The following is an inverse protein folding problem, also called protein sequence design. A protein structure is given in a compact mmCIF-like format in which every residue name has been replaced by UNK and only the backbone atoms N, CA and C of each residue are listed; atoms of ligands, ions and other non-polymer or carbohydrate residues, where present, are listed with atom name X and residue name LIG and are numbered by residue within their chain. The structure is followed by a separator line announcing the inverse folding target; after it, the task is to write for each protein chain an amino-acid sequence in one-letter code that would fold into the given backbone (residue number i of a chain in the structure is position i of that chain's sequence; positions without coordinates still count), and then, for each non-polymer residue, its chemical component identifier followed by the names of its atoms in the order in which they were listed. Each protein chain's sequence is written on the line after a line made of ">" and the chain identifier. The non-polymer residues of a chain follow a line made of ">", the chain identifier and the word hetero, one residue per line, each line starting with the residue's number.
data_IF_974332440143
#
_entry.id   IF_974332440143
#
_cell.length_a   1.000
_cell.length_b   1.000
_cell.length_c   1.000
_cell.angle_alpha   90.00
_cell.angle_beta   90.00
_cell.angle_gamma   90.00
#
_symmetry.space_group_name_H-M   'P 1'
#
loop_
_entity.id
_entity.type
_entity.pdbx_description
1 polymer ?
#
# COMPACT_ATOMS: atom_id res chain seq x y z
N UNK A 1 12.85 -1.88 20.00
CA UNK A 1 11.45 -1.56 19.69
C UNK A 1 11.27 -0.86 18.12
N UNK A 2 10.46 -1.58 17.31
CA UNK A 2 10.54 -1.47 16.12
C UNK A 2 9.64 -0.87 15.32
N UNK A 3 9.83 -0.37 14.11
CA UNK A 3 8.65 0.41 13.61
C UNK A 3 8.39 0.12 12.42
N UNK A 4 7.28 0.59 11.43
CA UNK A 4 7.43 0.69 10.42
C UNK A 4 7.12 1.77 9.46
N UNK A 5 8.18 2.49 8.93
CA UNK A 5 8.25 4.15 8.58
C UNK A 5 8.32 3.91 7.01
N UNK A 6 9.13 2.51 6.65
CA UNK A 6 9.61 3.00 5.18
C UNK A 6 8.98 1.33 4.68
N UNK A 7 9.19 1.40 3.37
CA UNK A 7 8.90 0.14 2.72
C UNK A 7 10.19 -1.07 2.48
N UNK A 8 11.02 -0.24 2.98
CA UNK A 8 12.67 -0.71 3.08
C UNK A 8 13.20 -1.17 4.64
N UNK A 9 12.32 -1.18 5.65
CA UNK A 9 12.53 -1.20 6.98
C UNK A 9 12.62 -2.61 7.30
N UNK A 10 12.04 -4.03 6.51
CA UNK A 10 11.98 -5.41 6.88
C UNK A 10 13.01 -5.55 5.50
N UNK A 11 13.91 -6.57 5.75
CA UNK A 11 14.71 -7.42 4.65
C UNK A 11 13.24 -8.02 3.83
N UNK A 12 13.93 -8.97 2.86
CA UNK A 12 13.14 -9.18 1.91
C UNK A 12 12.82 -10.98 3.11
N UNK A 13 13.89 -11.46 3.41
CA UNK A 13 13.01 -12.53 4.56
C UNK A 13 12.04 -11.94 5.65
N UNK A 14 12.27 -11.07 6.42
CA UNK A 14 11.27 -11.06 7.04
C UNK A 14 10.22 -10.40 6.30
N UNK A 15 9.90 -10.06 5.15
CA UNK A 15 8.73 -9.68 4.45
C UNK A 15 7.91 -11.11 4.45
N UNK A 16 8.84 -12.06 3.62
CA UNK A 16 8.31 -13.25 3.57
C UNK A 16 7.65 -13.60 4.50
N UNK A 17 8.38 -13.74 5.74
CA UNK A 17 7.85 -14.19 7.15
C UNK A 17 6.70 -13.33 7.34
N UNK A 18 6.30 -12.36 7.27
CA UNK A 18 5.17 -11.74 7.42
C UNK A 18 3.80 -11.90 6.83
N UNK A 19 4.57 -11.80 4.88
CA UNK A 19 3.71 -12.65 4.37
C UNK A 19 2.95 -13.79 4.76
N UNK A 20 3.67 -14.80 5.07
CA UNK A 20 3.56 -16.30 5.68
C UNK A 20 2.73 -16.49 6.92
N UNK A 21 2.97 -15.55 7.54
CA UNK A 21 2.05 -15.32 8.51
C UNK A 21 0.86 -14.88 8.07
N UNK A 22 0.51 -13.61 7.28
CA UNK A 22 -0.54 -12.89 6.48
C UNK A 22 -1.61 -14.28 5.94
N UNK A 23 -0.76 -15.07 5.58
CA UNK A 23 -1.35 -16.41 4.45
C UNK A 23 -2.08 -17.39 5.83
N UNK A 24 -1.43 -17.80 6.99
CA UNK A 24 -1.94 -18.58 7.82
C UNK A 24 -2.93 -18.29 8.05
N UNK A 25 -3.08 -16.51 9.18
CA UNK A 25 -4.22 -15.97 9.31
C UNK A 25 -5.31 -15.83 8.23
N UNK A 26 -5.01 -15.63 7.18
CA UNK A 26 -5.88 -15.83 5.98
C UNK A 26 -6.92 -17.15 5.83
N UNK A 27 -6.13 -18.54 6.82
CA UNK A 27 -6.08 -20.06 6.42
C UNK A 27 -7.05 -19.91 7.43
N UNK A 28 -6.49 -19.70 8.75
CA UNK A 28 -7.16 -19.96 10.42
C UNK A 28 -7.64 -18.78 10.93
N UNK A 29 -8.45 -18.23 10.60
CA UNK A 29 -8.57 -16.56 10.91
C UNK A 29 -9.24 -17.00 12.60
N UNK A 30 -9.76 -17.90 13.15
CA UNK A 30 -10.28 -18.56 14.55
C UNK A 30 -9.17 -18.61 15.40
N UNK A 31 -7.67 -19.16 14.62
CA UNK A 31 -6.84 -19.16 15.88
C UNK A 31 -6.30 -18.15 16.06
N UNK A 32 -6.53 -16.66 15.30
CA UNK A 32 -5.96 -15.62 15.64
C UNK A 32 -6.72 -14.71 16.48
N UNK A 33 -7.99 -15.16 16.73
CA UNK A 33 -8.70 -14.30 17.58
C UNK A 33 -8.79 -13.63 18.52
N UNK A 34 -7.82 -14.02 19.36
CA UNK A 34 -7.52 -13.70 20.81
C UNK A 34 -5.96 -13.06 20.90
N UNK A 35 -5.37 -13.46 19.95
CA UNK A 35 -3.57 -13.52 20.20
C UNK A 35 -3.27 -11.83 20.59
N UNK A 36 -4.13 -10.60 20.66
CA UNK A 36 -4.16 -9.22 21.47
C UNK A 36 -5.00 -8.90 22.46
N UNK A 37 -6.01 -10.33 23.06
CA UNK A 37 -6.37 -9.74 23.96
C UNK A 37 -5.61 -8.94 24.98
N UNK A 38 -6.41 -7.73 25.36
CA UNK A 38 -6.04 -6.68 26.27
C UNK A 38 -4.91 -5.99 25.69
N UNK A 39 -4.80 -5.70 24.39
CA UNK A 39 -4.05 -4.88 23.72
C UNK A 39 -4.53 -3.70 22.87
N UNK A 40 -3.99 -2.32 22.79
CA UNK A 40 -4.55 -1.42 22.54
C UNK A 40 -3.83 -0.86 21.08
N UNK A 41 -3.99 -0.92 19.62
CA UNK A 41 -3.72 0.17 18.86
C UNK A 41 -4.56 1.42 18.86
N UNK A 42 -4.03 2.96 18.17
CA UNK A 42 -4.13 3.85 17.89
C UNK A 42 -4.22 4.32 16.54
N UNK A 43 -5.36 4.50 16.53
CA UNK A 43 -5.37 5.28 14.61
C UNK A 43 -5.55 6.52 14.99
N UNK A 44 -4.24 7.63 14.19
CA UNK A 44 -4.13 8.53 14.52
C UNK A 44 -4.32 9.20 12.97
N UNK A 45 -5.57 9.52 12.18
CA UNK A 45 -5.53 10.11 10.83
C UNK A 45 -5.91 11.27 10.75
N UNK A 46 -4.84 12.48 10.42
CA UNK A 46 -4.76 13.78 10.58
C UNK A 46 -5.75 14.29 8.76
N UNK A 47 -5.63 13.35 8.33
CA UNK A 47 -6.51 13.42 7.20
C UNK A 47 -7.56 12.26 6.69
N UNK A 48 -7.99 12.22 6.09
CA UNK A 48 -9.52 11.28 5.21
C UNK A 48 -8.76 10.35 4.86
N UNK A 49 -9.08 9.14 5.16
CA UNK A 49 -8.65 7.93 5.12
C UNK A 49 -9.38 6.59 5.03
N UNK A 50 -10.29 6.22 4.88
CA UNK A 50 -11.68 5.95 5.17
C UNK A 50 -10.82 4.22 5.33
N UNK A 51 -10.65 3.94 4.03
CA UNK A 51 -9.58 2.29 3.73
C UNK A 51 -8.57 1.68 4.96
N UNK A 52 -7.84 2.90 4.68
CA UNK A 52 -6.69 2.61 5.68
C UNK A 52 -6.93 2.53 7.14
N UNK A 53 -7.66 3.31 7.55
CA UNK A 53 -7.82 3.55 9.24
C UNK A 53 -8.95 1.97 9.25
N UNK A 54 -9.76 1.91 8.80
CA UNK A 54 -10.92 0.94 8.71
C UNK A 54 -9.98 -0.61 8.66
N UNK A 55 -9.30 -0.67 8.14
CA UNK A 55 -8.50 -1.96 7.10
C UNK A 55 -7.39 -2.44 8.97
N UNK A 56 -7.01 -1.13 9.21
CA UNK A 56 -6.26 -1.44 10.46
C UNK A 56 -7.20 -1.70 12.03
N UNK A 57 -8.20 -0.91 12.21
CA UNK A 57 -9.19 -0.85 13.12
C UNK A 57 -10.02 -2.40 12.89
N UNK A 58 -10.40 -2.79 11.92
CA UNK A 58 -10.29 -4.47 11.84
C UNK A 58 -9.41 -5.07 11.95
N UNK A 59 -8.33 -4.70 11.56
CA UNK A 59 -6.96 -5.68 11.88
C UNK A 59 -6.93 -6.58 13.19
N UNK A 60 -7.12 -5.06 14.15
CA UNK A 60 -7.00 -5.40 15.40
C UNK A 60 -7.82 -5.93 16.32
N UNK A 61 -9.24 -5.81 15.39
CA UNK A 61 -10.67 -6.42 16.27
C UNK A 61 -10.38 -7.74 15.93
N UNK A 62 -10.12 -8.30 14.73
CA UNK A 62 -9.83 -9.79 14.80
C UNK A 62 -9.15 -10.07 14.99
N UNK A 63 -7.97 -9.71 15.86
CA UNK A 63 -7.12 -10.18 17.16
C UNK A 63 -7.19 -10.29 18.21
N UNK A 64 -8.59 -9.94 18.65
CA UNK A 64 -9.25 -9.85 19.55
C UNK A 64 -8.67 -8.42 20.53
N UNK A 65 -8.14 -7.51 20.29
CA UNK A 65 -7.66 -6.26 20.66
C UNK A 65 -8.19 -5.07 20.68
N UNK A 66 -8.02 -3.97 20.82
CA UNK A 66 -9.49 -2.85 20.97
C UNK A 66 -8.60 -1.47 20.06
N UNK A 67 -9.55 -0.71 20.09
CA UNK A 67 -9.26 0.32 18.91
C UNK A 67 -9.56 1.98 19.61
N UNK A 68 -8.68 2.66 19.65
CA UNK A 68 -8.89 4.03 20.17
C UNK A 68 -8.26 5.36 18.39
N UNK A 69 -8.87 6.10 18.74
CA UNK A 69 -8.03 7.59 18.06
C UNK A 69 -9.17 7.87 17.33
N UNK A 70 -8.48 9.10 16.12
CA UNK A 70 -9.30 10.18 15.27
C UNK A 70 -8.92 9.98 14.12
N UNK A 71 -10.05 10.36 13.05
CA UNK A 71 -10.33 10.35 12.24
C UNK A 71 -10.11 11.80 11.21
N UNK A 72 -9.88 12.88 11.57
CA UNK A 72 -9.31 14.12 11.37
C UNK A 72 -8.63 14.84 12.28
N UNK A 73 -7.73 15.65 11.68
CA UNK A 73 -6.88 16.92 12.73
C UNK A 73 -8.03 17.51 13.58
N UNK A 74 -8.97 18.39 13.23
CA UNK A 74 -10.10 18.98 14.12
C UNK A 74 -10.52 18.07 14.99
N UNK A 75 -10.39 16.95 14.62
CA UNK A 75 -10.93 16.22 16.25
C UNK A 75 -9.63 16.22 17.24
N UNK A 76 -8.75 16.76 17.43
CA UNK A 76 -7.70 16.37 17.70
C UNK A 76 -6.80 17.53 18.64
N UNK A 77 -6.35 16.95 19.63
CA UNK A 77 -5.32 18.32 20.16
C UNK A 77 -4.44 18.89 18.93
N UNK A 78 -4.08 18.49 17.70
CA UNK A 78 -3.14 19.05 17.25
C UNK A 78 -3.63 20.49 16.44
N UNK A 79 -4.91 20.44 16.49
CA UNK A 79 -5.95 21.63 15.82
C UNK A 79 -5.62 22.86 16.92
N UNK A 80 -5.22 22.75 18.02
CA UNK A 80 -4.51 23.82 18.96
C UNK A 80 -3.29 23.89 19.07
N UNK A 81 -2.70 23.48 18.07
CA UNK A 81 -0.99 23.45 17.63
C UNK A 81 -0.17 22.10 18.69
N UNK A 82 -0.62 21.49 19.47
CA UNK A 82 0.08 20.01 19.67
C UNK A 82 0.87 19.73 18.80
N UNK A 83 2.07 19.64 18.99
CA UNK A 83 3.42 18.76 18.17
C UNK A 83 2.98 17.19 17.84
N UNK A 84 3.64 16.64 16.92
CA UNK A 84 3.76 15.12 16.58
C UNK A 84 4.45 14.77 18.35
N UNK A 85 5.37 15.25 18.24
CA UNK A 85 6.24 14.85 19.50
C UNK A 85 5.90 14.79 20.71
N UNK A 86 4.48 15.93 21.42
CA UNK A 86 3.79 15.95 22.28
C UNK A 86 2.51 14.21 22.45
N UNK A 87 2.00 14.97 21.28
CA UNK A 87 0.94 13.55 20.70
C UNK A 87 1.56 12.04 21.33
N UNK A 88 2.29 11.48 20.68
CA UNK A 88 2.45 10.91 20.18
C UNK A 88 3.54 9.96 21.87
N UNK A 89 3.99 10.82 22.96
CA UNK A 89 3.97 10.44 23.71
C UNK A 89 2.87 10.48 25.09
N UNK A 90 1.80 11.14 24.43
CA UNK A 90 0.46 11.07 25.33
C UNK A 90 -0.14 9.58 24.73
N UNK A 91 -0.39 9.87 23.23
CA UNK A 91 -0.54 7.98 23.16
C UNK A 91 -0.15 7.06 23.15
N UNK A 92 1.40 7.59 23.62
CA UNK A 92 2.21 5.67 24.45
C UNK A 92 1.40 5.69 25.99
N UNK A 93 1.12 6.86 26.24
CA UNK A 93 0.27 6.42 27.50
C UNK A 93 -0.82 5.64 27.24
N UNK A 94 -1.74 5.36 26.23
CA UNK A 94 -3.06 4.91 26.25
C UNK A 94 -2.92 3.83 25.44
N UNK A 95 -1.88 3.40 24.42
CA UNK A 95 -1.82 2.24 23.50
C UNK A 95 -0.54 1.24 23.34
N UNK A 96 -0.49 0.24 22.71
CA UNK A 96 0.27 -0.77 22.92
C UNK A 96 1.05 -0.57 21.15
N UNK A 97 0.47 0.27 20.44
CA UNK A 97 0.49 0.30 19.04
C UNK A 97 0.14 1.93 18.01
N UNK A 98 0.67 2.28 17.09
CA UNK A 98 0.07 3.32 16.83
C UNK A 98 0.29 3.17 15.01
N UNK A 99 -0.81 3.31 14.38
CA UNK A 99 -0.70 3.74 12.89
C UNK A 99 -1.29 4.85 12.62
N UNK A 100 -0.15 6.10 12.64
CA UNK A 100 -0.37 7.34 12.19
C UNK A 100 -0.45 7.74 10.75
N UNK A 101 -1.59 8.50 10.13
CA UNK A 101 -1.29 8.81 8.58
C UNK A 101 -1.45 10.38 9.02
N UNK A 102 -0.55 11.64 8.26
CA UNK A 102 -0.63 12.55 8.61
C UNK A 102 -0.06 13.23 6.92
N UNK A 103 -0.54 14.45 6.62
CA UNK A 103 0.01 15.33 4.94
C UNK A 103 1.17 15.98 5.13
N UNK A 104 1.74 15.41 6.31
CA UNK A 104 3.54 16.48 6.28
C UNK A 104 4.03 15.25 6.50
N UNK A 105 4.62 14.89 5.43
CA UNK A 105 5.60 14.12 5.11
C UNK A 105 6.97 14.09 6.18
N UNK A 106 7.27 13.48 6.34
CA UNK A 106 8.45 12.56 7.43
C UNK A 106 7.67 13.04 9.10
N UNK A 107 6.60 12.95 9.45
CA UNK A 107 5.55 12.88 10.62
C UNK A 107 5.70 11.59 11.09
N UNK A 108 5.59 10.12 10.71
CA UNK A 108 5.77 9.64 11.41
C UNK A 108 7.30 9.02 11.82
N UNK A 109 8.35 9.11 11.17
CA UNK A 109 9.31 9.42 11.60
C UNK A 109 9.02 10.11 12.84
N UNK A 110 9.27 11.58 12.84
CA UNK A 110 9.34 12.15 14.07
C UNK A 110 8.56 11.58 14.85
N UNK A 111 7.25 11.15 14.69
CA UNK A 111 6.68 10.18 16.01
C UNK A 111 7.15 8.93 16.80
N UNK A 112 8.09 8.25 15.77
CA UNK A 112 9.09 7.17 16.33
C UNK A 112 10.41 7.59 17.01
N UNK A 113 10.45 8.58 17.03
CA UNK A 113 11.65 9.51 17.87
C UNK A 113 11.33 9.24 18.96
N UNK A 114 9.84 9.88 19.31
CA UNK A 114 9.59 10.13 20.88
C UNK A 114 8.38 9.74 21.11
N UNK A 115 8.43 8.03 20.75
CA UNK A 115 7.05 6.97 20.73
C UNK A 115 8.17 5.98 21.86
N UNK A 116 7.17 5.19 22.82
CA UNK A 116 7.67 4.24 23.58
C UNK A 116 6.26 2.87 23.30
N UNK A 117 6.22 3.29 21.78
CA UNK A 117 5.50 2.27 21.48
C UNK A 117 5.75 2.09 20.06
N UNK A 118 5.54 0.94 19.44
CA UNK A 118 5.85 0.66 17.63
C UNK A 118 4.65 2.17 17.06
N UNK A 119 5.63 2.21 16.03
CA UNK A 119 4.58 3.38 14.94
C UNK A 119 4.86 2.56 13.89
N UNK A 120 3.82 2.63 12.90
CA UNK A 120 3.80 2.58 11.54
C UNK A 120 3.21 3.28 10.86
N UNK A 121 3.84 4.21 9.79
CA UNK A 121 3.36 4.93 9.03
C UNK A 121 2.17 4.08 8.09
N UNK A 122 0.90 4.48 8.11
CA UNK A 122 -0.13 4.71 7.23
C UNK A 122 -0.14 5.49 6.27
N UNK A 123 0.74 6.55 5.83
CA UNK A 123 0.69 7.19 4.94
C UNK A 123 1.24 8.34 5.13
N UNK A 124 2.20 9.28 4.91
CA UNK A 124 2.96 10.80 4.43
C UNK A 124 2.73 11.46 3.39
N UNK A 125 1.83 12.32 3.38
CA UNK A 125 1.78 13.08 2.28
C UNK A 125 2.02 12.28 1.06
N UNK A 126 3.31 12.83 0.17
CA UNK A 126 3.58 12.57 -1.17
C UNK A 126 4.59 11.14 -0.94
N UNK A 127 5.05 10.85 0.01
CA UNK A 127 5.97 10.39 0.40
C UNK A 127 6.63 9.01 0.75
N UNK A 128 5.30 8.01 1.64
CA UNK A 128 5.68 6.33 1.40
C UNK A 128 4.07 6.21 2.03
N UNK A 129 4.12 5.19 1.76
CA UNK A 129 2.85 4.37 2.26
C UNK A 129 3.13 2.81 2.09
N UNK A 130 3.85 2.60 3.12
CA UNK A 130 4.47 1.24 3.30
C UNK A 130 3.50 -0.06 3.81
N UNK A 131 2.86 0.25 4.05
CA UNK A 131 1.37 -0.63 4.57
C UNK A 131 0.89 -0.94 2.92
N UNK A 132 0.52 -0.24 2.39
CA UNK A 132 -0.23 -0.28 0.92
C UNK A 132 1.11 -1.35 0.00
N UNK A 133 2.51 -1.60 -0.19
CA UNK A 133 3.25 -1.78 -0.41
C UNK A 133 3.11 -3.38 0.38
N UNK A 134 2.86 -3.68 1.43
CA UNK A 134 3.05 -4.86 2.18
C UNK A 134 1.78 -5.87 1.63
N UNK A 135 0.35 -4.72 1.45
CA UNK A 135 -0.90 -5.62 0.82
C UNK A 135 -0.59 -5.81 -0.80
N UNK A 136 0.04 -5.08 -1.80
CA UNK A 136 0.28 -4.94 -2.89
C UNK A 136 1.20 -6.50 -3.00
N UNK A 137 2.09 -6.91 -2.17
CA UNK A 137 3.47 -7.66 -2.30
C UNK A 137 2.41 -9.09 -1.79
N UNK A 138 1.40 -8.88 -0.43
CA UNK A 138 0.11 -10.10 -0.43
C UNK A 138 -0.44 -10.19 -1.02
N UNK A 139 -0.98 -9.46 -2.06
CA UNK A 139 -1.75 -9.77 -3.37
C UNK A 139 -1.37 -10.45 -4.12
N UNK A 140 -0.02 -9.93 -4.88
CA UNK A 140 0.34 -10.94 -5.91
C UNK A 140 1.04 -11.71 -5.58
N UNK A 141 1.61 -12.35 -4.43
CA UNK A 141 1.92 -13.65 -3.99
C UNK A 141 1.04 -14.48 -3.90
N UNK A 142 -0.59 -14.13 -3.40
CA UNK A 142 -1.69 -14.85 -3.13
C UNK A 142 -1.85 -15.03 -4.32
N UNK A 143 -2.01 -14.52 -5.09
CA UNK A 143 -2.73 -14.73 -6.36
C UNK A 143 -1.46 -15.66 -7.51
N UNK A 144 -0.07 -15.25 -7.11
CA UNK A 144 0.58 -15.72 -8.68
C UNK A 144 2.05 -16.86 -8.08
N UNK A 145 1.52 -17.25 -6.47
CA UNK A 145 1.64 -18.03 -5.83
C UNK A 145 3.66 -17.90 -5.66
N UNK A 146 4.25 -16.50 -5.90
CA UNK A 146 5.50 -15.63 -6.22
C UNK A 146 5.69 -14.71 -5.96
N UNK A 147 6.79 -14.28 -5.60
CA UNK A 147 6.82 -12.29 -6.10
C UNK A 147 8.24 -12.77 -6.80
N UNK A 148 9.14 -13.68 -7.74
CA UNK A 148 10.16 -14.01 -8.28
C UNK A 148 9.64 -13.77 -9.82
N UNK A 149 10.41 -13.55 -11.17
CA UNK A 149 9.90 -13.79 -12.33
C UNK A 149 8.59 -13.09 -12.81
N UNK A 150 8.56 -12.22 -12.86
CA UNK A 150 7.10 -11.46 -12.67
C UNK A 150 7.51 -10.67 -13.37
N UNK A 151 6.67 -10.28 -14.62
CA UNK A 151 6.24 -8.80 -15.71
C UNK A 151 5.13 -8.15 -15.25
N UNK A 152 5.73 -6.72 -14.27
CA UNK A 152 4.38 -5.91 -13.75
C UNK A 152 4.14 -4.56 -14.97
N UNK A 153 2.99 -4.45 -15.34
CA UNK A 153 2.58 -3.15 -15.81
C UNK A 153 1.75 -2.09 -14.96
N UNK A 154 2.66 -1.22 -14.96
CA UNK A 154 2.26 -0.07 -14.23
C UNK A 154 1.68 1.15 -14.25
N UNK A 155 0.34 1.41 -14.47
CA UNK A 155 -0.57 2.07 -15.56
C UNK A 155 -1.47 3.42 -14.96
N UNK A 156 -0.82 4.68 -15.75
CA UNK A 156 -1.82 5.79 -15.29
C UNK A 156 -0.65 6.71 -14.79
N UNK A 157 -0.89 7.14 -13.57
CA UNK A 157 -0.14 8.32 -13.06
C UNK A 157 1.29 8.25 -12.65
N UNK A 158 2.12 8.16 -13.01
CA UNK A 158 3.65 7.40 -12.50
C UNK A 158 4.51 8.05 -11.98
N UNK A 159 4.39 9.63 -12.00
CA UNK A 159 4.89 11.09 -12.05
C UNK A 159 4.51 11.01 -9.90
N UNK A 160 3.33 11.26 -9.48
CA UNK A 160 2.54 11.33 -8.78
C UNK A 160 2.34 10.06 -7.82
N UNK A 161 2.47 8.78 -8.23
CA UNK A 161 2.24 7.56 -7.32
C UNK A 161 2.74 7.41 -6.91
N UNK A 162 2.63 7.39 -5.58
CA UNK A 162 3.93 7.18 -4.49
C UNK A 162 3.58 5.93 -4.22
N UNK A 163 1.83 5.00 -4.34
CA UNK A 163 1.99 3.25 -4.21
C UNK A 163 3.57 3.26 -5.37
N UNK A 164 3.04 3.34 -6.50
CA UNK A 164 4.13 2.95 -7.40
C UNK A 164 5.34 2.88 -7.11
N UNK A 165 5.89 3.80 -6.91
CA UNK A 165 7.27 4.38 -6.27
C UNK A 165 7.62 3.28 -4.94
N UNK A 166 6.80 3.06 -4.26
CA UNK A 166 7.36 2.05 -3.05
C UNK A 166 6.73 0.80 -4.00
N UNK A 167 6.14 0.58 -5.08
CA UNK A 167 6.11 -1.18 -5.25
C UNK A 167 7.47 -1.36 -5.95
N UNK A 168 7.95 -0.59 -6.83
CA UNK A 168 8.91 -0.56 -7.68
C UNK A 168 10.26 -1.07 -7.00
N UNK A 169 10.26 0.03 -5.63
CA UNK A 169 11.59 -0.21 -4.80
C UNK A 169 11.48 -1.39 -4.07
N UNK A 170 10.25 -2.00 -3.90
CA UNK A 170 9.98 -3.41 -2.88
C UNK A 170 10.17 -4.32 -4.01
N UNK A 171 9.56 -4.65 -4.86
CA UNK A 171 9.35 -5.72 -6.20
C UNK A 171 11.01 -5.54 -7.12
N UNK A 172 11.54 -5.11 -6.64
CA UNK A 172 13.69 -4.54 -7.04
C UNK A 172 14.43 -5.74 -6.32
N UNK A 173 13.71 -5.99 -5.09
CA UNK A 173 14.64 -6.65 -4.38
C UNK A 173 14.63 -7.92 -4.35
N UNK A 174 13.31 -8.74 -5.51
CA UNK A 174 13.32 -10.13 -5.65
C UNK A 174 13.67 -9.90 -7.21
N UNK A 175 13.96 -11.46 -7.64
CA UNK A 175 14.87 -11.75 -9.25
C UNK A 175 14.03 -12.10 -10.11
N UNK A 176 14.41 -11.80 -11.18
CA UNK A 176 13.49 -11.70 -12.35
C UNK A 176 12.02 -10.39 -12.49
N UNK A 177 12.25 -9.86 -12.24
CA UNK A 177 10.82 -8.69 -12.24
C UNK A 177 11.35 -7.96 -12.94
N UNK A 178 10.46 -7.79 -13.83
CA UNK A 178 10.82 -6.78 -15.28
C UNK A 178 9.44 -5.89 -15.05
N UNK A 179 9.38 -4.53 -15.73
CA UNK A 179 8.83 -3.59 -15.20
C UNK A 179 8.21 -2.82 -16.85
N UNK A 180 6.99 -3.12 -17.00
CA UNK A 180 6.21 -1.95 -18.11
C UNK A 180 5.75 -0.90 -17.65
N UNK A 181 6.32 0.29 -17.65
CA UNK A 181 6.18 1.76 -17.20
C UNK A 181 4.62 2.02 -18.48
N UNK A 182 3.83 2.23 -17.92
CA UNK A 182 2.24 2.77 -18.83
C UNK A 182 1.91 3.77 -18.31
N UNK A 183 2.59 5.19 -19.04
CA UNK A 183 1.88 6.33 -19.14
C UNK A 183 2.17 7.47 -19.91
N UNK A 184 1.60 8.26 -20.10
CA UNK A 184 1.74 9.62 -20.93
C UNK A 184 3.03 10.19 -20.96
N UNK A 185 3.99 10.50 -21.23
CA UNK A 185 5.44 11.43 -21.27
C UNK A 185 5.07 12.47 -20.04
N UNK A 186 3.94 13.14 -19.80
CA UNK A 186 3.80 13.82 -18.47
C UNK A 186 3.73 13.33 -17.20
N UNK A 187 3.51 11.93 -17.13
CA UNK A 187 2.91 10.92 -16.16
C UNK A 187 4.31 9.92 -15.86
N UNK A 188 5.10 9.84 -16.79
CA UNK A 188 6.20 9.07 -16.40
C UNK A 188 6.81 9.00 -14.91
N UNK A 189 7.23 7.69 -15.03
CA UNK A 189 7.97 7.88 -13.42
C UNK A 189 9.13 8.75 -13.33
N UNK A 190 9.24 9.41 -12.16
CA UNK A 190 10.55 10.32 -12.05
C UNK A 190 11.96 9.56 -12.14
N UNK A 191 12.93 10.56 -12.60
CA UNK A 191 14.66 9.66 -13.28
C UNK A 191 15.00 9.30 -11.83
N UNK A 192 14.88 9.78 -10.62
CA UNK A 192 15.55 9.19 -9.40
C UNK A 192 14.74 7.97 -9.21
N UNK A 193 13.96 7.60 -9.68
CA UNK A 193 13.25 5.89 -9.36
C UNK A 193 14.16 5.20 -10.78
N UNK A 194 14.12 5.52 -11.81
CA UNK A 194 14.66 5.31 -12.29
C UNK A 194 16.54 4.94 -12.50
N UNK A 195 17.08 5.85 -12.45
CA UNK A 195 18.35 5.87 -11.43
C UNK A 195 18.72 5.07 -10.63
N UNK A 196 17.95 5.26 -9.29
CA UNK A 196 18.78 5.11 -8.19
C UNK A 196 18.07 3.65 -7.73
N UNK A 197 17.05 3.41 -8.81
CA UNK A 197 16.40 1.82 -8.17
C UNK A 197 16.55 0.64 -9.60
N UNK A 198 15.74 1.46 -10.44
CA UNK A 198 15.94 0.57 -12.07
C UNK A 198 17.29 0.03 -12.61
N UNK A 199 17.83 1.02 -12.74
CA UNK A 199 19.41 1.29 -13.49
C UNK A 199 20.27 0.59 -12.27
N UNK A 200 20.48 1.11 -11.29
CA UNK A 200 21.17 0.41 -10.29
C UNK A 200 21.53 -0.07 -9.96
N UNK A 201 19.97 -0.88 -10.01
CA UNK A 201 19.78 -3.11 -9.77
C UNK A 201 19.79 -3.46 -10.85
N UNK A 202 19.81 -3.41 -12.21
CA UNK A 202 19.81 -3.53 -13.48
C UNK A 202 18.37 -4.78 -13.38
N UNK A 203 16.96 -3.58 -12.85
CA UNK A 203 16.20 -4.36 -13.33
C UNK A 203 15.72 -3.89 -14.65
N UNK A 204 15.44 -4.99 -15.17
CA UNK A 204 14.79 -4.66 -16.66
C UNK A 204 13.45 -4.01 -16.60
N UNK A 205 13.11 -2.97 -17.57
CA UNK A 205 12.28 -1.70 -17.91
C UNK A 205 11.93 -1.71 -19.03
N UNK A 206 10.78 -1.57 -19.53
CA UNK A 206 10.27 -0.66 -20.67
C UNK A 206 9.01 0.76 -20.51
N UNK A 207 9.20 1.38 -20.77
CA UNK A 207 8.47 2.96 -21.13
C UNK A 207 7.62 1.93 -22.48
N UNK A 208 6.20 2.63 -22.27
CA UNK A 208 5.26 2.20 -23.02
C UNK A 208 4.04 3.33 -23.06
N UNK A 209 3.23 3.91 -24.37
CA UNK A 209 2.08 5.42 -23.90
C UNK A 209 1.04 3.97 -24.39
N UNK A 210 0.79 2.93 -24.59
CA UNK A 210 -0.41 2.61 -25.17
C UNK A 210 -0.61 1.19 -24.10
N UNK A 211 -1.61 0.88 -23.45
CA UNK A 211 -2.10 0.24 -22.69
C UNK A 211 -2.23 -1.23 -23.20
N UNK A 212 -2.92 -1.32 -24.64
CA UNK A 212 -3.19 -2.33 -25.09
C UNK A 212 -2.18 -3.16 -25.44
N UNK A 213 -0.95 -2.29 -26.04
CA UNK A 213 0.56 -3.38 -26.47
C UNK A 213 0.92 -3.90 -25.41
N UNK A 214 0.94 -3.40 -23.92
CA UNK A 214 1.93 -4.06 -22.88
C UNK A 214 0.56 -5.18 -22.41
N UNK A 215 -0.61 -5.42 -22.45
CA UNK A 215 -1.92 -6.05 -21.83
C UNK A 215 -1.32 -7.59 -22.05
N UNK A 216 -0.58 -8.12 -23.24
CA UNK A 216 -0.63 -9.80 -23.28
C UNK A 216 1.00 -10.20 -22.94
N UNK A 217 1.66 -9.11 -22.41
CA UNK A 217 2.77 -10.00 -21.82
C UNK A 217 2.77 -9.68 -19.98
N UNK A 218 1.89 -9.12 -19.26
CA UNK A 218 1.84 -8.86 -18.21
C UNK A 218 1.47 -9.90 -17.09
N UNK A 219 2.01 -10.32 -16.01
CA UNK A 219 1.40 -11.42 -14.91
C UNK A 219 0.44 -10.27 -14.02
N UNK A 220 1.38 -8.73 -13.74
CA UNK A 220 0.08 -8.21 -13.17
C UNK A 220 0.11 -6.70 -13.67
N UNK A 221 -1.16 -6.12 -14.16
CA UNK A 221 -1.54 -5.05 -13.67
C UNK A 221 -1.98 -4.01 -12.52
N UNK A 222 -1.10 -3.10 -12.30
CA UNK A 222 -1.20 -2.14 -11.46
C UNK A 222 -1.86 -0.79 -11.92
N UNK A 223 -3.21 -0.58 -11.86
CA UNK A 223 -3.51 0.98 -11.97
C UNK A 223 -3.63 1.42 -11.37
N UNK A 224 -3.49 2.81 -11.75
CA UNK A 224 -3.77 4.20 -10.61
C UNK A 224 -3.98 5.17 -11.40
N UNK A 225 -5.29 6.06 -10.20
CA UNK A 225 -6.01 7.15 -10.79
C UNK A 225 -5.10 8.27 -11.18
N UNK A 226 -5.42 9.09 -12.01
CA UNK A 226 -4.82 10.58 -12.11
C UNK A 226 -5.37 11.45 -11.25
N UNK A 227 -4.45 11.86 -10.37
CA UNK A 227 -4.55 12.40 -9.28
C UNK A 227 -4.83 13.94 -8.93
N UNK A 228 -5.91 14.27 -9.29
CA UNK A 228 -6.09 15.79 -9.71
C UNK A 228 -5.76 16.81 -8.57
N UNK A 229 -5.56 16.27 -7.27
CA UNK A 229 -5.14 17.17 -6.04
C UNK A 229 -3.48 17.35 -5.92
N UNK A 230 -2.52 17.03 -7.74
CA UNK A 230 -1.27 17.00 -7.58
C UNK A 230 -1.13 17.88 -9.10
N UNK A 231 -1.87 18.41 -9.68
CA UNK A 231 -1.45 19.07 -11.08
C UNK A 231 -2.07 20.95 -10.59
N UNK A 232 -1.25 21.60 -11.07
CA UNK A 232 -1.44 22.86 -10.49
C UNK A 232 -2.46 23.88 -11.78
N UNK A 233 -2.64 23.27 -12.55
CA UNK A 233 -3.70 23.41 -14.11
C UNK A 233 -4.77 22.43 -14.04
N UNK A 234 -6.13 22.89 -13.47
CA UNK A 234 -7.13 21.93 -14.13
C UNK A 234 -7.33 21.60 -15.62
N UNK A 235 -6.80 22.26 -16.73
CA UNK A 235 -6.74 22.06 -17.72
C UNK A 235 -6.44 20.63 -18.61
N UNK A 236 -4.68 20.41 -17.75
CA UNK A 236 -3.68 19.60 -17.42
C UNK A 236 -4.45 18.31 -17.31
N UNK A 237 -4.76 18.55 -16.06
CA UNK A 237 -5.89 17.34 -15.22
C UNK A 237 -6.84 17.03 -16.25
N UNK A 238 -7.54 17.81 -16.66
CA UNK A 238 -8.74 17.23 -17.50
C UNK A 238 -8.15 16.90 -18.83
N UNK A 239 -7.12 16.60 -19.04
CA UNK A 239 -6.85 16.15 -20.92
C UNK A 239 -5.68 14.97 -20.31
N UNK A 240 -5.82 14.56 -19.13
CA UNK A 240 -4.87 13.54 -18.54
C UNK A 240 -5.84 12.61 -17.97
N UNK A 241 -6.61 12.62 -17.84
CA UNK A 241 -7.59 11.92 -16.49
C UNK A 241 -8.39 11.12 -17.26
N UNK A 242 -8.69 10.90 -17.97
CA UNK A 242 -8.99 9.75 -19.19
C UNK A 242 -8.52 8.84 -20.02
N UNK A 243 -7.01 9.52 -19.87
CA UNK A 243 -5.86 8.72 -20.74
C UNK A 243 -5.61 7.23 -20.71
N UNK A 244 -6.18 6.58 -19.50
CA UNK A 244 -6.36 5.09 -19.34
C UNK A 244 -7.64 4.52 -19.09
N UNK A 245 -8.44 3.98 -19.27
CA UNK A 245 -9.49 3.06 -18.89
C UNK A 245 -9.70 1.91 -19.56
N UNK A 246 -9.49 0.72 -18.18
CA UNK A 246 -9.23 -0.74 -18.63
C UNK A 246 -10.60 -0.85 -19.00
N UNK A 247 -11.14 -1.42 -19.63
CA UNK A 247 -12.26 -2.39 -20.63
C UNK A 247 -12.16 -3.81 -20.24
N UNK A 248 -13.77 -4.14 -20.61
CA UNK A 248 -13.77 -5.33 -21.53
C UNK A 248 -13.00 -5.67 -21.75
N UNK A 249 -12.70 -5.21 -23.32
CA UNK A 249 -11.85 -5.32 -24.66
C UNK A 249 -10.52 -5.08 -24.23
N UNK A 250 -9.85 -4.09 -23.76
CA UNK A 250 -8.66 -4.71 -23.29
C UNK A 250 -8.39 -5.81 -22.48
N UNK A 251 -9.34 -6.01 -21.58
CA UNK A 251 -9.40 -7.63 -20.89
C UNK A 251 -8.87 -8.96 -21.67
N UNK A 252 -9.44 -8.70 -22.63
CA UNK A 252 -9.47 -9.68 -23.78
C UNK A 252 -8.17 -10.11 -24.42
N UNK A 253 -7.01 -8.91 -24.44
CA UNK A 253 -6.05 -9.10 -24.72
C UNK A 253 -4.95 -9.49 -23.79
N UNK A 254 -5.51 -9.67 -22.57
CA UNK A 254 -4.47 -10.11 -21.14
C UNK A 254 -4.53 -11.41 -21.30
N UNK A 255 -3.64 -12.14 -20.48
CA UNK A 255 -3.42 -13.57 -20.53
C UNK A 255 -4.23 -14.00 -19.39
N UNK A 256 -4.95 -15.11 -19.21
CA UNK A 256 -6.19 -15.83 -18.68
C UNK A 256 -5.21 -16.02 -17.07
N UNK A 257 -4.10 -15.92 -16.76
CA UNK A 257 -3.28 -15.54 -15.43
C UNK A 257 -2.96 -14.36 -14.83
N UNK A 258 -2.81 -13.48 -16.27
CA UNK A 258 -2.78 -11.95 -15.37
C UNK A 258 -3.83 -11.48 -14.56
N UNK A 259 -3.53 -10.75 -13.49
CA UNK A 259 -4.43 -9.87 -11.89
C UNK A 259 -4.12 -8.89 -12.04
N UNK A 260 -5.18 -8.07 -12.56
CA UNK A 260 -5.44 -6.20 -11.99
C UNK A 260 -5.26 -5.70 -10.54
N UNK A 261 -4.83 -5.29 -9.95
CA UNK A 261 -5.19 -4.56 -9.06
C UNK A 261 -4.84 -2.74 -9.16
N UNK A 262 -4.87 -2.24 -7.60
CA UNK A 262 -5.39 -0.95 -7.61
C UNK A 262 -5.47 -0.69 -6.10
N UNK A 263 -4.97 0.41 -5.88
CA UNK A 263 -4.62 0.82 -4.45
C UNK A 263 -6.10 1.79 -3.45
N UNK A 264 -7.02 2.13 -5.15
CA UNK A 264 -8.12 2.54 -4.87
C UNK A 264 -8.18 4.26 -3.83
N UNK A 265 -9.18 5.00 -3.99
CA UNK A 265 -10.19 4.33 -4.95
C UNK A 265 -10.02 4.87 -6.23
N UNK A 266 -11.07 3.67 -7.21
CA UNK A 266 -10.96 4.21 -8.78
C UNK A 266 -12.04 5.22 -9.13
N UNK A 267 -11.95 5.93 -10.11
CA UNK A 267 -12.87 7.24 -10.48
C UNK A 267 -13.38 6.40 -12.05
N UNK A 268 -12.40 6.32 -12.98
CA UNK A 268 -13.02 5.54 -14.31
C UNK A 268 -12.10 5.32 -14.90
N UNK A 269 -10.78 5.05 -14.46
CA UNK A 269 -9.63 4.16 -15.29
C UNK A 269 -9.74 2.80 -15.17
N UNK A 270 -10.98 2.05 -14.43
CA UNK A 270 -11.39 0.71 -14.58
C UNK A 270 -13.27 0.51 -14.90
N UNK A 271 -13.43 0.11 -15.85
CA UNK A 271 -14.69 0.53 -16.11
C UNK A 271 -15.47 -0.86 -15.09
N UNK A 272 -16.95 -0.35 -14.60
CA UNK A 272 -17.85 -1.48 -13.59
C UNK A 272 -17.81 -2.86 -14.60
N UNK A 273 -17.84 -2.36 -15.62
CA UNK A 273 -17.84 -4.25 -16.07
C UNK A 273 -16.68 -5.25 -15.72
N UNK A 274 -16.18 -4.61 -15.58
CA UNK A 274 -14.29 -5.41 -15.66
C UNK A 274 -14.64 -6.05 -14.08
N UNK A 275 -15.52 -5.22 -13.10
CA UNK A 275 -15.20 -6.02 -11.92
C UNK A 275 -16.28 -7.92 -11.56
N UNK A 276 -16.57 -7.72 -12.93
CA UNK A 276 -16.88 -9.52 -12.94
C UNK A 276 -16.11 -10.11 -13.65
N UNK A 277 -15.10 -9.73 -14.19
CA UNK A 277 -13.55 -10.68 -14.61
C UNK A 277 -13.15 -10.94 -13.30
N UNK A 278 -12.92 -13.10 -13.31
CA UNK A 278 -12.21 -12.98 -12.34
C UNK A 278 -10.80 -12.75 -12.35
N UNK A 279 -10.07 -12.08 -13.11
CA UNK A 279 -8.79 -11.30 -12.67
C UNK A 279 -8.62 -10.45 -12.15
N UNK A 280 -9.68 -9.57 -12.09
CA UNK A 280 -10.29 -8.20 -11.23
C UNK A 280 -9.86 -8.50 -9.68
N UNK A 281 -8.28 -8.18 -9.32
CA UNK A 281 -8.15 -8.69 -7.64
C UNK A 281 -8.08 -7.52 -7.03
N UNK A 282 -8.71 -6.21 -7.54
CA UNK A 282 -8.62 -4.90 -6.37
C UNK A 282 -9.51 -5.20 -5.42
N UNK A 283 -10.74 -5.55 -5.47
CA UNK A 283 -11.50 -5.61 -4.19
C UNK A 283 -10.54 -6.67 -2.72
N UNK A 284 -10.16 -8.21 -3.91
CA UNK A 284 -9.61 -8.62 -3.24
C UNK A 284 -7.97 -8.65 -1.99
N UNK A 285 -7.46 -7.28 -3.35
CA UNK A 285 -6.52 -6.99 -2.99
C UNK A 285 -7.03 -6.13 -1.13
N UNK A 286 -8.10 -5.61 -1.41
CA UNK A 286 -8.27 -4.59 0.29
C UNK A 286 -8.74 -5.62 1.53
N UNK A 287 -9.32 -7.26 1.35
CA UNK A 287 -9.12 -7.84 1.82
C UNK A 287 -7.97 -8.51 2.78
N UNK A 288 -6.63 -8.83 1.73
CA UNK A 288 -5.64 -9.18 1.77
C UNK A 288 -4.32 -7.68 2.68
N UNK A 289 -5.05 -6.97 2.61
CA UNK A 289 -4.72 -5.64 3.34
C UNK A 289 -5.36 -6.30 4.79
N UNK A 290 -6.18 -6.56 5.18
CA UNK A 290 -6.60 -6.85 6.35
C UNK A 290 -5.44 -7.56 6.94
N UNK A 291 -5.30 -8.98 6.50
CA UNK A 291 -4.57 -10.31 6.53
C UNK A 291 -3.08 -9.63 6.73
N UNK A 292 -2.62 -8.90 6.35
CA UNK A 292 -1.24 -8.41 6.19
C UNK A 292 -1.25 -7.14 7.80
N UNK A 293 -2.14 -6.41 7.24
CA UNK A 293 -1.48 -5.60 8.79
C UNK A 293 -2.45 -6.58 10.32
N UNK A 294 -2.89 -7.70 9.89
CA UNK A 294 -2.62 -8.53 11.55
C UNK A 294 -1.44 -8.80 11.83
N UNK A 295 -1.08 -9.12 10.41
CA UNK A 295 0.26 -10.10 10.66
C UNK A 295 1.61 -8.78 10.72
N UNK A 296 1.01 -7.78 10.42
CA UNK A 296 2.09 -6.88 10.86
C UNK A 296 1.95 -6.14 12.45
N UNK A 297 0.80 -6.09 12.80
CA UNK A 297 0.61 -5.78 14.45
C UNK A 297 0.90 -7.07 15.12
N UNK A 298 1.18 -8.23 14.63
CA UNK A 298 1.53 -9.16 15.69
C UNK A 298 3.64 -8.50 15.86
N UNK A 299 3.69 -8.87 14.74
CA UNK A 299 5.47 -8.68 14.49
C UNK A 299 6.05 -7.94 15.38
N UNK A 300 5.12 -6.49 14.79
CA UNK A 300 5.52 -4.87 15.71
C UNK A 300 5.23 -5.31 17.50
N UNK A 301 4.37 -6.18 17.69
CA UNK A 301 3.81 -6.04 19.06
C UNK A 301 4.47 -7.59 19.62
N UNK A 302 5.38 -8.09 18.50
CA UNK A 302 5.98 -8.83 19.66
C UNK A 302 4.84 -10.76 20.08
N UNK A 303 4.03 -10.12 19.46
CA UNK A 303 3.08 -11.70 19.79
C UNK A 303 3.11 -12.91 19.37
N UNK A 304 3.50 -13.80 19.98
CA UNK A 304 3.79 -15.00 19.17
C UNK A 304 3.03 -15.58 18.46
N UNK A 305 3.31 -16.49 17.67
CA UNK A 305 2.34 -17.28 16.66
C UNK A 305 1.26 -18.49 17.70
N UNK A 306 0.22 -18.23 18.11
CA UNK A 306 -0.65 -19.38 18.45
C UNK A 306 -0.42 -20.98 18.10
N UNK A 307 -0.26 -22.34 19.19
CA UNK A 307 0.29 -23.43 18.49
C UNK A 307 -0.85 -23.77 17.48
#
# INVERSE_FOLDING_TARGET
>A
MRHLLNPLDFSVEEIDQLLDLASDIEANPAKYAHVCDGKKIATLFYEPSTRTRLSFEAAMLNLGGRVLGFASADSSSASKGESVADTIRVISCFADICAMRRPKEGAPMVASLHSSIPVINAGDGGHQHPTQTLTDLMTIRSLKGRLNNLTVGLCGDLKFGRTVHSLINALSRYTGIRFVLISPPELRVPDYIIEDTLNAKGIEYKEVENLDEAMPELDILYMTRVQRERFFNEEDYIRMKDCYILDKKKMELARDDMFVLHPLPRVNEISVEVDNDPRAAYFKQVQYGVYVRMALIMTLLEVEKPC
#
